data_IF_280900901508
#
_entry.id   IF_280900901508
#
_cell.length_a   1.000
_cell.length_b   1.000
_cell.length_c   1.000
_cell.angle_alpha   90.00
_cell.angle_beta   90.00
_cell.angle_gamma   90.00
#
_symmetry.space_group_name_H-M   'P 1'
#
loop_
_entity.id
_entity.type
_entity.pdbx_description
1 polymer ?
#
# COMPACT_ATOMS: atom_id res chain seq x y z
N UNK A 1 45.44 -13.61 -23.42
CA UNK A 1 45.22 -15.72 -23.13
C UNK A 1 44.73 -15.13 -21.25
N UNK A 2 44.16 -16.46 -21.54
CA UNK A 2 43.40 -16.90 -19.99
C UNK A 2 43.07 -16.16 -18.88
N UNK A 3 41.79 -16.17 -18.24
CA UNK A 3 40.88 -16.72 -17.25
C UNK A 3 41.93 -16.39 -15.47
N UNK A 4 40.64 -15.66 -15.04
CA UNK A 4 40.20 -16.25 -13.68
C UNK A 4 39.12 -15.97 -13.07
N UNK A 5 38.52 -16.29 -12.88
CA UNK A 5 36.91 -16.50 -12.05
C UNK A 5 37.02 -16.48 -10.58
N UNK A 6 36.16 -16.07 -9.50
CA UNK A 6 35.55 -16.47 -8.36
C UNK A 6 36.07 -14.90 -7.31
N UNK A 7 35.80 -14.61 -6.44
CA UNK A 7 34.26 -14.20 -5.91
C UNK A 7 34.26 -13.55 -4.46
N UNK A 8 33.22 -12.89 -4.28
CA UNK A 8 33.05 -11.86 -3.37
C UNK A 8 33.82 -12.25 -1.92
N UNK A 9 34.42 -10.70 -1.72
CA UNK A 9 34.22 -10.23 -0.41
C UNK A 9 34.40 -8.95 0.15
N UNK A 10 33.23 -8.09 -0.07
CA UNK A 10 33.52 -6.67 0.36
C UNK A 10 33.77 -6.69 1.91
N UNK A 11 34.53 -6.18 2.41
CA UNK A 11 34.65 -5.59 3.43
C UNK A 11 36.12 -5.41 3.96
N UNK A 12 36.96 -4.39 3.66
CA UNK A 12 38.05 -3.17 3.85
C UNK A 12 37.94 -2.24 3.51
N UNK A 13 37.92 -0.79 3.82
CA UNK A 13 38.79 0.11 3.28
C UNK A 13 38.73 0.98 5.17
N UNK A 14 39.75 1.24 5.31
CA UNK A 14 40.61 2.31 6.47
C UNK A 14 41.27 3.38 5.55
N UNK A 15 41.09 4.43 6.15
CA UNK A 15 41.80 5.31 5.82
C UNK A 15 41.46 7.25 5.69
N UNK A 16 41.99 8.28 5.67
CA UNK A 16 42.51 9.19 6.95
C UNK A 16 41.95 10.18 6.60
N UNK A 17 42.06 11.15 7.86
CA UNK A 17 41.53 12.65 7.83
C UNK A 17 42.47 13.60 6.69
N UNK A 18 42.51 14.33 6.57
CA UNK A 18 43.11 15.48 6.28
C UNK A 18 42.66 16.95 5.34
N UNK A 19 42.15 17.61 6.56
CA UNK A 19 42.40 19.32 6.06
C UNK A 19 42.00 19.84 4.95
N UNK A 20 40.76 20.03 4.10
CA UNK A 20 40.51 22.22 3.91
C UNK A 20 39.09 21.96 3.40
N UNK A 21 38.08 22.65 3.60
CA UNK A 21 37.18 23.06 3.43
C UNK A 21 35.90 21.96 3.27
N UNK A 22 34.84 22.52 4.42
CA UNK A 22 34.03 21.90 4.76
C UNK A 22 32.73 21.44 3.38
N UNK A 23 33.03 19.84 3.21
CA UNK A 23 31.52 19.29 2.35
C UNK A 23 31.13 17.95 3.67
N UNK A 24 30.62 18.58 4.03
CA UNK A 24 29.53 17.06 4.77
C UNK A 24 28.95 16.14 3.99
N UNK A 25 29.87 14.94 3.94
CA UNK A 25 29.51 13.99 3.10
C UNK A 25 28.57 12.99 4.07
N UNK A 26 27.33 12.96 4.03
CA UNK A 26 27.03 11.53 4.69
C UNK A 26 26.53 10.56 3.55
N UNK A 27 27.42 9.40 4.56
CA UNK A 27 27.60 8.41 3.85
C UNK A 27 26.07 7.25 4.32
N UNK A 28 25.93 6.80 3.19
CA UNK A 28 24.77 5.65 3.01
C UNK A 28 25.21 4.56 3.91
N UNK A 29 24.88 4.72 4.85
CA UNK A 29 24.84 3.02 5.74
C UNK A 29 23.53 2.68 6.00
N UNK A 30 23.41 1.71 4.95
CA UNK A 30 21.65 1.16 5.37
C UNK A 30 21.15 0.80 6.45
N UNK A 31 21.47 1.48 7.94
CA UNK A 31 20.03 1.45 8.66
C UNK A 31 19.09 2.25 8.23
N UNK A 32 18.17 2.38 9.01
CA UNK A 32 17.01 2.81 9.23
C UNK A 32 16.96 4.12 9.51
N UNK A 33 17.97 4.72 9.86
CA UNK A 33 18.14 6.02 10.40
C UNK A 33 18.12 7.34 8.91
N UNK A 34 18.60 6.69 7.67
CA UNK A 34 19.08 7.67 6.68
C UNK A 34 17.79 7.93 5.99
N UNK A 35 16.74 7.50 6.32
CA UNK A 35 15.19 7.73 5.11
C UNK A 35 14.51 9.33 6.35
N UNK A 36 15.68 9.62 7.09
CA UNK A 36 14.74 10.95 8.02
C UNK A 36 14.86 12.42 7.53
N UNK A 37 15.72 12.49 6.08
CA UNK A 37 15.78 13.78 5.43
C UNK A 37 16.27 13.87 4.31
N UNK A 38 14.63 14.39 3.68
CA UNK A 38 14.90 14.79 2.52
C UNK A 38 13.25 14.96 2.22
N UNK A 39 12.15 14.56 2.63
CA UNK A 39 11.03 16.29 2.52
C UNK A 39 11.46 17.10 2.63
N UNK A 40 12.29 17.18 3.20
CA UNK A 40 12.77 19.09 3.66
C UNK A 40 14.52 19.39 3.07
N UNK A 41 13.73 19.04 1.67
CA UNK A 41 15.04 20.13 0.99
C UNK A 41 14.07 21.16 0.36
N UNK A 42 14.49 22.56 1.00
CA UNK A 42 13.58 23.55 1.11
C UNK A 42 13.86 24.57 -0.36
N UNK A 43 14.61 24.25 -1.21
CA UNK A 43 14.80 24.59 -2.48
C UNK A 43 14.60 23.25 -3.28
N UNK A 44 14.26 22.77 -3.20
CA UNK A 44 14.01 21.27 -4.49
C UNK A 44 12.82 22.09 -5.52
N UNK A 45 13.07 22.78 -6.70
CA UNK A 45 11.73 22.81 -7.41
C UNK A 45 10.81 21.87 -7.76
N UNK A 46 9.70 22.56 -7.52
CA UNK A 46 8.23 21.47 -7.21
C UNK A 46 8.75 20.69 -9.45
N UNK A 47 8.38 19.49 -9.06
CA UNK A 47 8.27 19.18 -10.45
C UNK A 47 6.96 19.15 -11.46
N UNK A 48 6.75 20.65 -12.06
CA UNK A 48 5.74 21.26 -12.32
C UNK A 48 5.91 21.03 -14.21
N UNK A 49 7.04 20.58 -14.84
CA UNK A 49 7.11 20.92 -16.14
C UNK A 49 5.72 20.34 -17.19
N UNK A 50 5.53 19.10 -16.90
CA UNK A 50 4.08 18.19 -17.38
C UNK A 50 2.75 19.33 -17.23
N UNK A 51 2.81 19.53 -15.87
CA UNK A 51 1.55 20.16 -15.91
C UNK A 51 1.63 21.75 -16.39
N UNK A 52 2.62 22.27 -16.57
CA UNK A 52 2.78 23.62 -17.26
C UNK A 52 2.66 23.30 -18.53
N UNK A 53 3.07 22.42 -19.49
CA UNK A 53 3.00 22.26 -20.70
C UNK A 53 1.69 21.57 -20.92
N UNK A 54 1.01 20.95 -20.29
CA UNK A 54 -0.14 19.93 -20.19
C UNK A 54 -1.55 20.69 -19.32
N UNK A 55 -2.01 21.97 -19.00
CA UNK A 55 -2.99 22.64 -18.31
C UNK A 55 -3.96 22.19 -18.51
N UNK A 56 -4.69 21.48 -17.84
CA UNK A 56 -6.61 21.60 -17.43
C UNK A 56 -7.06 22.61 -16.78
N UNK A 57 -8.33 23.27 -17.18
CA UNK A 57 -9.23 23.94 -17.12
C UNK A 57 -9.71 23.71 -15.75
N UNK A 58 -9.94 22.14 -15.55
CA UNK A 58 -10.27 22.28 -13.79
C UNK A 58 -9.06 22.19 -12.62
N UNK A 59 -7.62 22.15 -13.31
CA UNK A 59 -7.23 22.13 -11.92
C UNK A 59 -6.56 23.56 -10.94
N UNK A 60 -7.88 24.31 -11.58
CA UNK A 60 -7.46 26.03 -10.73
C UNK A 60 -8.43 25.53 -9.52
N UNK A 61 -9.21 24.49 -9.73
CA UNK A 61 -10.77 24.21 -8.98
C UNK A 61 -10.12 23.27 -7.81
N UNK A 62 -8.97 22.85 -7.88
CA UNK A 62 -8.34 21.55 -6.90
C UNK A 62 -7.36 21.83 -6.48
N UNK A 63 -7.36 22.09 -4.68
CA UNK A 63 -6.18 21.70 -3.96
C UNK A 63 -5.93 20.73 -3.30
N UNK A 64 -4.57 19.91 -3.43
CA UNK A 64 -4.45 18.35 -2.33
C UNK A 64 -2.93 19.43 -1.42
N UNK A 65 -3.83 18.70 -0.09
CA UNK A 65 -3.09 19.46 1.12
C UNK A 65 -2.24 17.75 1.12
N UNK A 66 -1.14 18.18 1.62
CA UNK A 66 -0.16 16.93 1.92
C UNK A 66 -0.21 16.72 3.05
N UNK A 67 -0.22 16.96 4.07
CA UNK A 67 -0.28 17.35 5.65
C UNK A 67 -1.51 16.66 6.08
N UNK A 68 -2.60 16.80 5.61
CA UNK A 68 -3.74 16.19 5.75
C UNK A 68 -4.30 15.28 5.47
N UNK A 69 -3.69 14.95 4.10
CA UNK A 69 -4.04 14.34 2.77
C UNK A 69 -5.52 14.21 2.41
N UNK A 70 -5.84 15.36 2.14
CA UNK A 70 -7.02 15.76 2.32
C UNK A 70 -7.13 16.73 1.05
N UNK A 71 -8.73 16.73 -0.17
CA UNK A 71 -8.45 17.44 -1.54
C UNK A 71 -9.59 18.53 -1.18
N UNK A 72 -9.17 19.37 -1.53
CA UNK A 72 -10.68 20.72 -1.58
C UNK A 72 -10.88 20.86 -3.25
N UNK A 73 -11.95 21.07 -3.41
CA UNK A 73 -12.64 21.61 -4.38
C UNK A 73 -13.29 22.78 -4.57
N UNK A 74 -13.51 24.05 -4.88
CA UNK A 74 -13.99 24.92 -4.94
C UNK A 74 -14.01 25.34 -3.29
N UNK A 75 -12.46 25.51 -2.68
CA UNK A 75 -12.17 24.95 -1.03
C UNK A 75 -13.22 24.36 -0.08
N UNK A 76 -14.27 23.76 -0.81
CA UNK A 76 -14.45 22.86 -0.04
C UNK A 76 -13.84 21.27 0.05
N UNK A 77 -13.59 20.68 1.16
CA UNK A 77 -13.32 19.19 1.47
C UNK A 77 -14.32 18.50 0.93
N UNK A 78 -13.20 17.60 -0.02
CA UNK A 78 -13.94 16.31 -0.23
C UNK A 78 -14.47 15.29 0.64
N UNK A 79 -15.27 14.61 0.48
CA UNK A 79 -16.11 13.54 1.25
C UNK A 79 -15.28 12.53 1.19
N UNK A 80 -14.17 12.69 0.59
CA UNK A 80 -12.94 11.37 0.90
C UNK A 80 -12.24 10.98 -0.54
N UNK A 81 -10.73 10.41 -0.56
CA UNK A 81 -10.07 10.06 -1.83
C UNK A 81 -10.65 8.75 -2.11
N UNK A 82 -10.15 8.46 -3.72
CA UNK A 82 -10.41 7.51 -4.38
C UNK A 82 -9.77 6.16 -3.49
N UNK A 83 -8.66 6.56 -3.35
CA UNK A 83 -7.61 5.21 -1.93
C UNK A 83 -8.08 5.49 -1.17
N UNK A 84 -9.09 6.23 -0.53
CA UNK A 84 -9.99 6.43 1.05
C UNK A 84 -11.25 5.87 0.53
N UNK A 85 -12.07 5.31 -0.27
CA UNK A 85 -13.44 4.74 -0.72
C UNK A 85 -12.85 3.29 -0.86
N UNK A 86 -11.65 3.06 -1.29
CA UNK A 86 -11.28 1.29 -1.93
C UNK A 86 -11.15 0.97 -0.39
N UNK A 87 -10.41 1.44 0.55
CA UNK A 87 -9.99 1.23 2.09
C UNK A 87 -11.99 0.77 2.72
N UNK A 88 -13.08 1.50 2.53
CA UNK A 88 -13.85 1.65 3.32
C UNK A 88 -14.34 -0.23 2.72
N UNK A 89 -14.50 -0.37 1.82
CA UNK A 89 -14.67 -1.78 0.76
C UNK A 89 -13.64 -3.05 1.27
N UNK A 90 -12.15 -2.76 1.56
CA UNK A 90 -11.47 -3.77 2.39
C UNK A 90 -11.56 -3.93 4.06
N UNK A 91 -11.79 -5.54 4.20
CA UNK A 91 -11.46 -5.74 5.54
C UNK A 91 -10.28 -5.11 6.55
N UNK A 92 -10.48 -4.32 8.21
CA UNK A 92 -9.72 -4.28 8.93
C UNK A 92 -8.42 -5.15 8.98
N UNK A 93 -7.37 -4.59 9.35
CA UNK A 93 -6.36 -5.69 9.71
C UNK A 93 -6.09 -5.31 11.18
N UNK A 94 -6.81 -7.04 11.86
CA UNK A 94 -6.63 -6.88 13.27
C UNK A 94 -5.17 -7.59 13.19
N UNK A 95 -4.44 -7.24 13.80
CA UNK A 95 -2.87 -7.55 14.43
C UNK A 95 -3.09 -8.68 15.66
N UNK A 96 -3.83 -8.31 16.01
CA UNK A 96 -4.26 -9.42 17.65
C UNK A 96 -4.78 -10.89 17.50
N UNK A 97 -5.40 -10.85 15.92
CA UNK A 97 -6.46 -12.05 15.72
C UNK A 97 -5.37 -13.04 14.50
N UNK A 98 -4.61 -11.97 14.32
CA UNK A 98 -3.60 -12.38 13.33
C UNK A 98 -2.28 -13.38 14.16
N UNK A 99 -1.33 -12.45 15.11
CA UNK A 99 -0.42 -12.83 16.03
C UNK A 99 -1.23 -13.91 16.56
N UNK A 100 -2.29 -14.12 17.27
CA UNK A 100 -2.72 -15.56 18.06
C UNK A 100 -3.37 -16.69 17.18
N UNK A 101 -3.39 -16.04 16.23
CA UNK A 101 -2.97 -17.55 15.00
C UNK A 101 -1.50 -18.06 14.86
N UNK A 102 -0.81 -16.94 14.16
CA UNK A 102 0.45 -17.45 14.33
C UNK A 102 0.99 -17.99 15.24
N UNK A 103 1.10 -18.02 16.01
CA UNK A 103 1.86 -17.96 17.19
C UNK A 103 0.80 -19.22 18.14
N UNK A 104 -0.43 -19.93 17.62
CA UNK A 104 -0.72 -20.87 17.98
C UNK A 104 -0.57 -22.13 16.87
N UNK A 105 -0.26 -22.09 15.78
CA UNK A 105 0.15 -22.57 14.49
C UNK A 105 1.44 -23.83 14.95
N UNK A 106 1.35 -24.72 13.63
CA UNK A 106 2.53 -25.40 14.34
C UNK A 106 3.20 -25.23 13.07
N UNK A 107 3.82 -23.90 12.74
CA UNK A 107 4.92 -23.92 12.29
C UNK A 107 5.41 -22.51 13.02
N UNK A 108 4.86 -22.56 14.16
CA UNK A 108 5.73 -21.66 15.44
C UNK A 108 6.36 -22.15 16.22
N UNK A 109 7.66 -21.54 16.84
CA UNK A 109 8.25 -20.30 16.23
C UNK A 109 8.57 -20.24 14.54
N UNK A 110 9.33 -19.52 14.19
CA UNK A 110 8.89 -18.98 12.67
C UNK A 110 10.08 -18.26 12.16
N UNK A 111 10.79 -17.98 11.14
CA UNK A 111 12.21 -17.11 10.93
C UNK A 111 11.32 -15.70 10.48
N UNK A 112 12.10 -14.83 10.50
CA UNK A 112 12.01 -13.45 11.02
C UNK A 112 11.46 -13.00 12.24
N UNK A 113 11.19 -13.99 13.50
CA UNK A 113 10.25 -13.75 14.34
C UNK A 113 11.13 -14.21 15.41
N UNK A 114 12.17 -14.53 15.42
CA UNK A 114 13.00 -15.10 16.63
C UNK A 114 13.79 -13.13 17.26
N UNK A 115 14.12 -13.65 18.19
CA UNK A 115 14.90 -12.45 19.01
C UNK A 115 16.64 -12.73 18.14
N UNK A 116 17.34 -11.90 17.87
CA UNK A 116 18.89 -11.71 17.26
C UNK A 116 19.42 -12.32 18.21
N UNK A 117 19.23 -12.22 19.77
CA UNK A 117 20.20 -12.56 21.06
C UNK A 117 19.30 -12.95 22.02
N UNK A 118 19.57 -14.12 22.71
CA UNK A 118 18.66 -15.03 23.79
C UNK A 118 19.64 -14.63 25.13
N UNK A 119 19.31 -14.53 26.30
CA UNK A 119 19.24 -14.41 27.42
C UNK A 119 20.29 -15.78 28.06
N UNK A 120 21.52 -15.40 28.38
CA UNK A 120 22.32 -16.23 29.26
C UNK A 120 21.50 -17.71 29.93
N UNK A 121 21.24 -17.19 30.73
CA UNK A 121 20.04 -18.13 31.38
C UNK A 121 19.64 -19.10 30.56
N UNK A 122 18.82 -18.77 29.55
CA UNK A 122 18.13 -19.39 28.51
C UNK A 122 19.31 -20.50 28.06
N UNK A 123 20.32 -19.99 27.58
CA UNK A 123 20.61 -20.63 26.63
C UNK A 123 21.76 -21.68 27.90
N UNK A 124 21.65 -21.32 28.96
CA UNK A 124 22.25 -22.28 29.88
C UNK A 124 21.52 -23.23 30.58
N UNK A 125 20.41 -23.17 29.84
CA UNK A 125 19.20 -24.32 30.40
C UNK A 125 19.25 -24.89 29.13
N UNK A 126 19.55 -25.01 28.30
CA UNK A 126 18.89 -25.15 26.92
C UNK A 126 20.16 -26.36 27.00
N UNK A 127 21.79 -25.81 27.20
CA UNK A 127 22.96 -26.68 27.52
C UNK A 127 22.42 -27.61 28.33
N UNK A 128 21.92 -27.52 29.25
CA UNK A 128 21.71 -28.41 30.50
C UNK A 128 20.81 -29.99 30.15
N UNK A 129 20.67 -29.79 28.95
CA UNK A 129 19.45 -31.21 28.75
C UNK A 129 20.15 -31.64 27.17
N UNK A 130 20.64 -32.86 27.00
CA UNK A 130 20.54 -33.43 25.80
C UNK A 130 19.38 -33.38 24.28
N UNK A 131 18.50 -32.90 24.90
CA UNK A 131 17.33 -32.92 24.11
C UNK A 131 17.19 -31.42 23.66
N UNK A 132 18.27 -30.63 24.39
CA UNK A 132 17.83 -29.25 23.78
C UNK A 132 19.48 -28.62 23.25
N UNK A 133 20.56 -29.24 23.76
CA UNK A 133 21.77 -28.62 23.39
C UNK A 133 22.11 -28.66 21.96
N UNK A 134 21.27 -29.14 21.10
CA UNK A 134 21.29 -28.83 19.19
C UNK A 134 20.73 -27.10 19.06
N UNK A 135 20.03 -27.48 20.11
CA UNK A 135 18.62 -25.74 19.77
C UNK A 135 20.14 -24.83 20.34
N UNK A 136 20.70 -25.00 21.37
CA UNK A 136 21.20 -23.90 22.02
C UNK A 136 22.74 -24.01 21.32
N UNK A 137 23.10 -24.63 20.69
CA UNK A 137 24.50 -24.73 19.24
C UNK A 137 24.14 -24.18 18.00
N UNK A 138 22.90 -24.08 17.63
CA UNK A 138 22.46 -23.34 16.61
C UNK A 138 22.19 -22.35 16.90
N UNK A 139 21.50 -21.51 18.20
CA UNK A 139 21.86 -20.15 18.75
C UNK A 139 23.24 -19.83 18.87
N UNK A 140 23.95 -20.31 19.31
CA UNK A 140 25.61 -20.18 19.65
C UNK A 140 26.37 -20.12 18.15
N UNK A 141 26.08 -20.84 17.27
CA UNK A 141 26.65 -19.89 15.73
C UNK A 141 27.17 -19.28 15.54
N UNK A 142 28.30 -19.36 14.94
CA UNK A 142 28.41 -17.85 14.35
C UNK A 142 27.71 -17.18 13.31
N UNK A 143 27.29 -17.57 12.27
CA UNK A 143 26.40 -18.13 11.48
C UNK A 143 24.78 -18.05 11.81
N UNK A 144 24.07 -16.79 11.74
CA UNK A 144 22.87 -17.04 12.01
C UNK A 144 21.66 -18.38 11.32
N UNK A 145 21.48 -19.39 11.54
CA UNK A 145 20.42 -20.15 10.31
C UNK A 145 18.71 -19.99 11.54
N UNK A 146 18.10 -19.16 11.06
CA UNK A 146 17.18 -19.08 11.74
C UNK A 146 15.93 -19.95 10.98
N UNK A 147 16.17 -20.46 9.85
CA UNK A 147 14.89 -21.78 9.61
C UNK A 147 15.97 -23.05 10.24
N UNK A 148 17.29 -23.24 10.67
CA UNK A 148 17.83 -24.85 11.53
C UNK A 148 17.39 -24.22 12.84
N UNK A 149 17.21 -23.00 13.74
CA UNK A 149 16.60 -22.62 15.09
C UNK A 149 15.18 -23.29 14.16
N UNK A 150 14.41 -22.37 13.80
CA UNK A 150 12.68 -22.71 13.90
C UNK A 150 12.64 -24.61 13.72
N UNK A 151 13.05 -25.26 13.09
CA UNK A 151 13.10 -26.75 12.69
C UNK A 151 13.15 -27.05 14.27
N UNK A 152 14.45 -26.89 14.56
CA UNK A 152 14.86 -27.74 16.12
C UNK A 152 14.12 -27.48 16.87
N UNK A 153 13.46 -26.20 17.32
CA UNK A 153 12.36 -25.43 18.30
C UNK A 153 11.08 -25.93 18.13
N UNK A 154 10.65 -26.59 17.08
CA UNK A 154 9.23 -27.00 16.50
C UNK A 154 9.37 -28.55 16.75
N UNK A 155 10.70 -28.96 16.64
CA UNK A 155 10.54 -30.28 17.08
C UNK A 155 10.80 -31.05 18.36
N UNK A 156 11.42 -29.93 19.02
CA UNK A 156 11.26 -29.79 20.22
C UNK A 156 9.96 -29.51 20.94
N UNK A 157 9.47 -28.97 20.65
CA UNK A 157 7.90 -28.41 21.01
C UNK A 157 7.02 -29.89 20.63
N UNK A 158 6.85 -30.77 19.51
CA UNK A 158 6.32 -31.66 19.43
C UNK A 158 6.85 -32.60 19.82
N UNK A 159 7.72 -32.81 20.64
CA UNK A 159 8.76 -34.77 21.31
C UNK A 159 8.28 -34.06 22.85
N UNK A 160 8.73 -32.62 23.33
CA UNK A 160 8.76 -32.22 24.49
C UNK A 160 8.43 -31.10 24.61
N UNK A 161 7.08 -30.61 24.91
CA UNK A 161 6.21 -29.59 25.48
C UNK A 161 6.27 -28.97 26.45
N UNK A 162 6.72 -29.51 27.26
CA UNK A 162 7.64 -28.92 28.96
C UNK A 162 8.81 -27.82 28.46
N UNK A 163 9.35 -27.75 27.32
CA UNK A 163 10.39 -26.65 27.07
C UNK A 163 9.79 -25.09 26.37
N UNK A 164 8.05 -25.55 26.44
CA UNK A 164 7.95 -24.30 26.18
C UNK A 164 7.66 -23.01 26.86
N UNK A 165 8.44 -23.29 28.12
CA UNK A 165 8.45 -21.75 28.56
C UNK A 165 9.95 -21.38 28.22
N UNK A 166 10.68 -22.26 27.61
CA UNK A 166 12.01 -21.73 27.42
C UNK A 166 12.21 -21.35 25.77
N UNK A 167 11.37 -22.03 25.07
CA UNK A 167 10.85 -21.26 23.63
C UNK A 167 10.04 -20.02 23.75
N UNK A 168 9.54 -19.84 24.77
CA UNK A 168 8.94 -18.59 24.61
C UNK A 168 10.00 -17.60 24.79
N UNK A 169 11.22 -17.59 25.38
CA UNK A 169 11.95 -16.90 25.40
C UNK A 169 13.39 -16.38 23.71
N UNK A 170 12.63 -17.29 22.78
CA UNK A 170 13.39 -17.19 21.63
C UNK A 170 12.51 -16.75 20.68
N UNK A 171 11.57 -16.12 20.72
CA UNK A 171 10.54 -15.63 19.80
C UNK A 171 10.19 -14.07 20.23
N UNK A 172 9.81 -13.41 19.15
CA UNK A 172 9.31 -12.02 19.56
C UNK A 172 7.93 -12.49 20.49
N UNK A 173 7.47 -11.27 21.53
CA UNK A 173 6.82 -11.25 22.10
C UNK A 173 5.20 -10.48 20.53
N UNK A 174 3.85 -10.30 21.49
CA UNK A 174 2.90 -10.08 20.94
C UNK A 174 3.47 -8.71 20.46
N UNK A 175 3.73 -7.39 21.17
CA UNK A 175 3.68 -6.60 21.22
C UNK A 175 4.84 -6.14 20.46
N UNK A 176 6.23 -6.53 20.35
CA UNK A 176 7.58 -6.53 19.54
C UNK A 176 6.95 -7.17 18.21
N UNK A 177 6.42 -7.86 17.90
CA UNK A 177 5.32 -8.54 16.31
C UNK A 177 5.16 -7.15 16.09
N UNK A 178 3.90 -6.27 16.72
CA UNK A 178 3.23 -5.82 16.59
C UNK A 178 4.53 -4.01 16.13
N UNK A 179 5.34 -4.02 16.67
CA UNK A 179 6.11 -2.78 16.38
C UNK A 179 6.92 -3.09 15.34
N UNK A 180 7.71 -4.40 15.61
CA UNK A 180 8.41 -4.65 14.07
C UNK A 180 7.10 -4.72 13.17
N UNK A 181 6.28 -4.79 12.78
CA UNK A 181 5.26 -4.52 11.55
C UNK A 181 4.84 -3.07 11.39
N UNK A 182 4.76 -2.36 12.58
CA UNK A 182 4.66 -1.16 12.51
C UNK A 182 6.00 -0.25 12.08
N UNK A 183 7.25 -0.49 12.27
CA UNK A 183 8.25 -0.13 11.72
C UNK A 183 8.30 -0.45 10.09
N UNK A 184 8.19 -2.09 10.21
CA UNK A 184 8.26 -2.43 8.32
C UNK A 184 7.00 -1.21 7.50
N UNK A 185 6.25 -0.84 7.96
CA UNK A 185 5.19 -0.11 7.36
C UNK A 185 5.55 1.21 6.87
N UNK A 186 6.44 1.86 8.13
CA UNK A 186 6.57 3.59 8.13
C UNK A 186 7.88 3.66 6.89
N UNK A 187 9.08 2.47 7.25
CA UNK A 187 10.00 2.32 6.48
C UNK A 187 9.33 1.99 5.06
N UNK A 188 8.86 0.67 4.48
CA UNK A 188 8.47 0.92 3.21
C UNK A 188 7.66 1.93 2.60
N UNK A 189 6.84 3.01 3.94
CA UNK A 189 6.10 3.92 3.41
C UNK A 189 7.19 4.87 2.88
N UNK A 190 7.73 5.37 3.89
CA UNK A 190 8.98 6.16 3.28
C UNK A 190 9.51 5.61 2.20
N UNK A 191 9.99 4.59 1.65
CA UNK A 191 10.54 4.13 0.83
C UNK A 191 10.22 4.48 -0.97
N UNK A 192 8.45 3.76 -0.19
CA UNK A 192 7.40 4.04 -1.47
C UNK A 192 7.80 5.62 -2.08
N UNK A 193 7.05 6.62 -0.63
CA UNK A 193 7.66 8.30 -1.07
C UNK A 193 8.12 8.55 -1.70
N UNK A 194 9.78 7.78 -1.27
CA UNK A 194 10.56 8.33 -1.99
C UNK A 194 11.00 8.09 -3.56
N UNK A 195 10.38 6.95 -3.96
CA UNK A 195 10.18 6.71 -4.91
C UNK A 195 9.53 7.01 -6.39
N UNK A 196 8.46 7.79 -5.89
CA UNK A 196 7.51 8.16 -5.99
C UNK A 196 7.56 9.87 -6.76
N UNK A 197 8.66 9.92 -5.73
CA UNK A 197 8.86 11.73 -5.92
C UNK A 197 10.22 11.25 -7.11
N UNK A 198 11.04 10.64 -6.48
CA UNK A 198 12.00 9.84 -7.89
C UNK A 198 11.69 9.82 -9.45
N UNK A 199 10.79 9.00 -9.01
CA UNK A 199 9.53 9.20 -10.86
C UNK A 199 9.37 10.45 -11.27
N UNK A 200 8.42 11.19 -10.25
CA UNK A 200 8.14 12.32 -10.80
C UNK A 200 8.98 13.59 -11.42
N UNK A 201 9.99 13.65 -10.61
CA UNK A 201 11.26 14.32 -10.79
C UNK A 201 11.59 13.83 -12.11
N UNK A 202 12.46 12.55 -12.50
CA UNK A 202 12.70 11.92 -13.49
C UNK A 202 11.84 12.51 -14.78
N UNK A 203 10.54 12.14 -14.47
CA UNK A 203 9.32 12.70 -15.47
C UNK A 203 9.10 14.05 -16.22
N UNK A 204 9.72 15.13 -15.08
CA UNK A 204 10.10 16.23 -15.45
C UNK A 204 10.85 17.02 -15.36
N UNK A 205 11.92 15.95 -16.05
CA UNK A 205 12.72 16.24 -16.29
C UNK A 205 13.68 17.30 -15.32
N UNK A 206 13.52 17.23 -14.15
CA UNK A 206 14.71 17.71 -12.79
C UNK A 206 15.58 16.96 -12.22
N UNK A 207 16.65 17.62 -11.91
CA UNK A 207 17.70 17.06 -11.50
C UNK A 207 17.86 16.13 -10.63
N UNK A 208 18.17 14.67 -10.76
CA UNK A 208 18.17 13.84 -9.41
C UNK A 208 19.66 13.76 -8.98
N UNK A 209 20.05 13.86 -7.70
CA UNK A 209 21.52 13.48 -7.28
C UNK A 209 21.85 12.11 -7.45
N UNK A 210 21.18 11.18 -7.10
CA UNK A 210 21.41 9.74 -7.49
C UNK A 210 20.27 8.66 -7.82
N UNK A 211 21.07 7.85 -8.20
CA UNK A 211 20.31 6.82 -9.50
C UNK A 211 20.12 5.87 -8.32
N UNK A 212 18.64 5.44 -7.89
CA UNK A 212 18.68 4.34 -7.19
C UNK A 212 18.20 3.02 -8.19
N UNK A 213 18.20 1.67 -7.27
CA UNK A 213 17.86 0.58 -8.03
C UNK A 213 16.95 0.57 -8.78
N UNK A 214 15.55 1.09 -7.85
CA UNK A 214 14.40 1.03 -8.47
C UNK A 214 14.06 2.10 -9.63
N UNK A 215 14.59 3.30 -9.56
CA UNK A 215 14.48 4.16 -10.67
C UNK A 215 15.60 3.40 -12.17
N UNK A 216 16.39 3.45 -11.73
CA UNK A 216 16.88 1.86 -12.96
C UNK A 216 15.85 1.40 -13.44
N UNK A 217 15.30 0.84 -12.81
CA UNK A 217 13.88 -0.30 -12.95
C UNK A 217 12.77 0.38 -13.65
N UNK A 218 12.77 1.62 -13.15
CA UNK A 218 11.58 2.20 -14.25
C UNK A 218 12.11 3.07 -15.34
N UNK A 219 13.18 3.43 -15.51
CA UNK A 219 14.05 4.10 -16.61
C UNK A 219 14.11 2.97 -17.45
N UNK A 220 14.35 1.87 -17.34
CA UNK A 220 14.49 0.73 -18.35
C UNK A 220 12.97 0.32 -18.77
N UNK A 221 11.66 0.16 -17.70
CA UNK A 221 10.13 -0.03 -18.59
C UNK A 221 9.94 1.24 -19.08
N UNK A 222 10.27 2.52 -18.89
CA UNK A 222 9.30 3.36 -19.33
C UNK A 222 10.37 3.80 -21.17
N UNK A 223 11.81 2.98 -21.25
CA UNK A 223 12.12 2.83 -22.38
C UNK A 223 11.88 1.46 -23.50
N UNK A 224 10.55 0.75 -23.18
CA UNK A 224 9.77 0.03 -23.45
C UNK A 224 8.57 0.72 -24.23
N UNK A 225 8.15 1.69 -23.44
CA UNK A 225 6.67 1.95 -23.90
C UNK A 225 7.07 3.00 -25.05
N UNK A 226 6.92 2.34 -26.24
CA UNK A 226 6.60 3.11 -27.52
C UNK A 226 5.66 3.50 -27.97
N UNK A 227 5.59 4.84 -28.73
CA UNK A 227 4.45 5.54 -28.86
C UNK A 227 3.61 6.79 -27.88
N UNK A 228 3.96 6.55 -26.78
CA UNK A 228 3.51 7.41 -25.61
C UNK A 228 4.41 8.49 -25.67
N UNK A 229 4.15 9.76 -25.05
CA UNK A 229 4.76 10.59 -24.59
C UNK A 229 3.85 10.82 -23.38
N UNK A 230 4.84 11.78 -22.46
CA UNK A 230 4.51 11.77 -20.65
C UNK A 230 3.55 12.90 -20.83
N UNK A 231 2.44 12.49 -20.34
CA UNK A 231 1.32 13.89 -19.79
C UNK A 231 0.97 14.59 -18.69
N UNK A 232 1.11 14.06 -17.79
CA UNK A 232 0.83 14.55 -16.51
C UNK A 232 1.16 13.42 -15.47
N UNK A 233 1.87 14.14 -14.64
CA UNK A 233 2.64 13.51 -13.26
C UNK A 233 1.30 13.58 -11.62
N UNK A 234 1.03 12.55 -10.94
CA UNK A 234 0.26 13.40 -9.75
C UNK A 234 -1.14 14.07 -10.15
N UNK A 235 -1.48 13.70 -11.16
CA UNK A 235 -2.63 14.66 -11.92
C UNK A 235 -3.78 14.85 -10.80
N UNK A 236 -4.12 15.98 -10.16
CA UNK A 236 -5.31 15.49 -9.28
C UNK A 236 -6.95 15.74 -9.70
N UNK A 237 -7.76 14.98 -9.43
CA UNK A 237 -8.37 15.22 -10.10
C UNK A 237 -9.79 14.74 -9.22
N UNK A 238 -11.02 14.95 -9.75
CA UNK A 238 -12.35 15.35 -8.96
C UNK A 238 -13.25 14.74 -9.85
N UNK A 239 -14.73 14.09 -9.05
CA UNK A 239 -16.12 13.98 -9.51
C UNK A 239 -17.00 14.72 -8.87
N UNK A 240 -17.60 15.80 -9.08
CA UNK A 240 -18.93 15.98 -8.60
C UNK A 240 -19.50 15.18 -7.64
N UNK A 241 -20.32 14.53 -7.91
CA UNK A 241 -21.25 13.49 -8.08
C UNK A 241 -20.83 12.95 -5.83
N UNK A 242 -19.88 12.32 -6.36
CA UNK A 242 -19.52 11.87 -4.83
C UNK A 242 -18.51 12.60 -4.23
N UNK A 243 -18.60 14.16 -4.38
CA UNK A 243 -17.49 14.86 -4.11
C UNK A 243 -16.12 14.12 -3.39
N UNK A 244 -15.78 13.17 -4.56
CA UNK A 244 -14.35 12.43 -4.72
C UNK A 244 -13.36 13.24 -5.21
N UNK A 245 -12.18 12.79 -4.69
CA UNK A 245 -11.01 13.27 -5.58
C UNK A 245 -9.61 11.96 -5.73
N UNK A 246 -8.95 12.25 -5.90
CA UNK A 246 -7.72 11.37 -6.08
C UNK A 246 -6.30 12.08 -7.11
N UNK A 247 -5.29 11.55 -6.68
CA UNK A 247 -4.07 12.05 -7.57
C UNK A 247 -3.87 10.79 -8.34
N UNK A 248 -3.47 10.97 -9.86
CA UNK A 248 -3.28 9.87 -10.31
C UNK A 248 -1.70 10.00 -10.83
N UNK A 249 -0.79 8.96 -10.68
CA UNK A 249 0.55 9.19 -10.08
C UNK A 249 1.44 9.18 -12.05
N UNK A 250 1.18 8.59 -13.09
CA UNK A 250 1.37 9.26 -13.89
C UNK A 250 0.18 8.81 -14.93
N UNK A 251 0.07 9.93 -15.65
CA UNK A 251 -0.60 9.85 -17.50
C UNK A 251 0.27 9.75 -18.47
N UNK A 252 0.35 9.13 -19.58
CA UNK A 252 0.78 8.91 -20.34
C UNK A 252 -0.35 9.63 -21.67
N UNK A 253 0.13 9.92 -22.86
CA UNK A 253 -0.88 10.06 -24.25
C UNK A 253 -0.39 9.59 -25.33
N UNK A 254 -0.99 8.95 -26.36
CA UNK A 254 -0.76 8.35 -27.48
C UNK A 254 -1.25 9.17 -28.38
N UNK A 255 -0.53 9.22 -29.45
CA UNK A 255 -0.44 10.25 -30.68
C UNK A 255 -1.72 10.40 -30.97
N UNK A 256 -3.17 9.83 -31.02
CA UNK A 256 -3.89 9.82 -31.17
C UNK A 256 -5.23 11.06 -30.36
N UNK A 257 -4.29 11.13 -29.19
CA UNK A 257 -4.31 12.08 -28.01
C UNK A 257 -5.49 11.30 -26.69
N UNK A 258 -5.66 9.52 -27.06
CA UNK A 258 -6.43 9.06 -25.87
C UNK A 258 -5.13 8.81 -24.80
N UNK A 259 -5.17 8.38 -23.82
CA UNK A 259 -4.62 8.45 -22.07
C UNK A 259 -4.11 7.19 -21.86
N UNK A 260 -2.86 6.56 -21.55
CA UNK A 260 -2.86 5.35 -20.18
C UNK A 260 -3.03 6.09 -19.01
N UNK A 261 -2.73 5.23 -18.60
CA UNK A 261 -2.75 5.21 -16.83
C UNK A 261 -1.55 4.43 -15.90
N UNK A 262 -1.35 5.09 -15.35
CA UNK A 262 0.11 3.94 -14.54
C UNK A 262 -0.03 4.43 -13.10
N UNK A 263 0.04 3.21 -12.32
CA UNK A 263 0.03 3.67 -11.09
C UNK A 263 1.64 3.08 -10.58
N UNK A 264 2.58 3.43 -10.15
CA UNK A 264 3.73 2.91 -9.66
C UNK A 264 3.53 2.58 -8.16
N UNK A 265 4.27 1.15 -7.60
CA UNK A 265 4.00 1.09 -6.62
C UNK A 265 5.40 0.14 -6.21
N UNK A 266 5.67 0.37 -4.79
CA UNK A 266 7.10 -0.39 -4.35
C UNK A 266 6.72 -1.43 -2.96
N UNK A 267 6.87 -2.92 -3.25
CA UNK A 267 6.58 -3.87 -2.93
C UNK A 267 7.16 -4.97 -2.80
N UNK A 268 7.85 -5.54 -2.17
CA UNK A 268 8.30 -6.97 -1.90
C UNK A 268 7.98 -8.02 -2.68
N UNK A 269 6.65 -8.19 -2.89
CA UNK A 269 5.99 -8.90 -3.16
C UNK A 269 4.86 -8.93 -4.04
N UNK A 270 4.45 -8.01 -4.51
CA UNK A 270 3.35 -7.18 -5.29
C UNK A 270 3.10 -8.47 -6.57
N UNK A 271 3.58 -9.66 -7.14
CA UNK A 271 3.13 -10.35 -7.94
C UNK A 271 2.63 -11.61 -7.12
N UNK A 272 2.26 -11.72 -5.98
CA UNK A 272 1.87 -12.36 -5.00
C UNK A 272 0.77 -11.88 -4.37
N UNK A 273 0.45 -10.43 -4.48
CA UNK A 273 -0.73 -10.12 -3.72
C UNK A 273 -1.94 -9.75 -4.92
N UNK A 274 -2.20 -10.87 -5.75
CA UNK A 274 -3.52 -10.80 -6.75
C UNK A 274 -4.45 -12.04 -6.03
N UNK A 275 -4.11 -12.58 -4.60
CA UNK A 275 -4.92 -13.63 -4.56
C UNK A 275 -5.01 -13.54 -3.18
N UNK A 276 -6.22 -13.99 -2.35
CA UNK A 276 -6.30 -14.30 -1.53
C UNK A 276 -7.10 -14.93 -0.83
N UNK A 277 -7.03 -16.27 -0.31
CA UNK A 277 -8.02 -17.34 0.01
C UNK A 277 -8.40 -16.86 1.09
N UNK A 278 -8.86 -16.23 1.91
CA UNK A 278 -8.91 -16.00 3.46
C UNK A 278 -9.74 -14.83 3.59
N UNK A 279 -9.80 -13.71 2.83
CA UNK A 279 -10.43 -12.84 2.58
C UNK A 279 -11.14 -12.15 1.55
N UNK A 280 -12.36 -11.73 1.17
CA UNK A 280 -12.85 -11.27 0.49
C UNK A 280 -13.01 -9.39 0.70
N UNK A 281 -13.33 -8.96 -0.33
CA UNK A 281 -13.64 -7.57 -0.20
C UNK A 281 -15.09 -7.34 0.69
N UNK A 282 -15.48 -6.39 1.18
CA UNK A 282 -17.09 -6.34 1.64
C UNK A 282 -17.92 -5.49 0.70
N UNK A 283 -19.15 -5.18 0.63
CA UNK A 283 -20.50 -4.87 -0.18
C UNK A 283 -20.07 -3.94 -0.50
N UNK A 284 -20.02 -2.95 -2.18
CA UNK A 284 -20.81 -4.29 -2.99
C UNK A 284 -20.02 -5.04 -3.52
N UNK A 285 -18.08 -5.53 -3.43
CA UNK A 285 -17.34 -6.08 -3.96
C UNK A 285 -17.00 -7.62 -3.40
N UNK A 286 -17.95 -8.12 -2.84
CA UNK A 286 -17.50 -9.53 -2.06
C UNK A 286 -17.25 -10.77 -2.94
N UNK A 287 -17.06 -10.63 -3.96
CA UNK A 287 -16.98 -11.36 -5.26
C UNK A 287 -15.21 -11.61 -5.48
N UNK A 288 -14.67 -10.39 -5.47
CA UNK A 288 -13.68 -10.02 -5.32
C UNK A 288 -12.53 -10.27 -3.86
N UNK A 289 -11.02 -10.83 -4.23
CA UNK A 289 -10.47 -11.02 -3.19
C UNK A 289 -10.11 -9.57 -2.24
N UNK A 290 -9.55 -9.74 -1.19
CA UNK A 290 -9.56 -8.36 -0.71
C UNK A 290 -8.16 -8.72 -0.40
N UNK A 291 -7.26 -8.06 -1.54
CA UNK A 291 -5.74 -7.92 -1.44
C UNK A 291 -5.26 -6.57 -2.26
N UNK A 292 -3.70 -6.03 -2.09
CA UNK A 292 -3.60 -4.94 -2.52
C UNK A 292 -3.70 -4.39 -4.20
N UNK A 293 -3.40 -5.93 -4.82
CA UNK A 293 -3.48 -5.98 -6.50
C UNK A 293 -4.94 -6.18 -6.84
N UNK A 294 -5.60 -6.40 -5.70
CA UNK A 294 -6.86 -5.66 -6.46
C UNK A 294 -7.62 -4.01 -6.01
N UNK A 295 -6.95 -4.34 -5.29
CA UNK A 295 -7.29 -2.57 -4.81
C UNK A 295 -7.17 -1.48 -5.50
N UNK A 296 -5.50 -1.59 -6.06
CA UNK A 296 -4.81 -0.95 -7.25
C UNK A 296 -5.56 -0.94 -8.91
N UNK A 297 -6.23 -2.28 -8.77
CA UNK A 297 -7.26 -2.17 -9.79
C UNK A 297 -8.14 -1.86 -9.90
N UNK A 298 -8.95 -1.67 -8.99
CA UNK A 298 -10.35 -0.70 -8.73
C UNK A 298 -9.67 0.53 -8.62
N UNK A 299 -8.60 1.19 -8.12
CA UNK A 299 -7.99 2.77 -8.17
C UNK A 299 -7.63 2.66 -9.50
N UNK A 300 -7.17 2.85 -10.23
CA UNK A 300 -6.81 2.91 -11.53
C UNK A 300 -8.61 2.84 -12.70
N UNK A 301 -9.59 2.15 -12.08
CA UNK A 301 -10.59 1.77 -13.13
C UNK A 301 -11.38 3.06 -12.11
N UNK A 302 -11.72 3.68 -10.91
CA UNK A 302 -12.30 4.68 -10.67
C UNK A 302 -11.14 5.87 -11.64
N UNK A 303 -9.92 5.89 -11.58
CA UNK A 303 -9.76 6.68 -12.05
C UNK A 303 -9.54 7.32 -13.77
N UNK A 304 -10.10 6.20 -14.25
CA UNK A 304 -10.94 5.55 -15.32
C UNK A 304 -12.32 6.71 -15.89
N UNK A 305 -13.06 6.24 -14.75
CA UNK A 305 -14.34 7.32 -14.53
C UNK A 305 -14.56 7.92 -14.46
N UNK A 306 -14.12 8.57 -13.58
CA UNK A 306 -13.46 10.22 -13.55
C UNK A 306 -13.05 10.65 -14.50
N UNK A 307 -12.24 10.56 -15.22
CA UNK A 307 -11.44 11.12 -16.50
C UNK A 307 -12.56 11.34 -17.38
N UNK A 308 -13.17 9.97 -17.49
CA UNK A 308 -14.01 9.74 -18.89
C UNK A 308 -15.37 10.41 -18.96
N UNK A 309 -15.79 10.35 -17.38
CA UNK A 309 -17.51 11.42 -17.56
C UNK A 309 -16.91 13.39 -16.87
N UNK A 310 -15.69 13.17 -16.13
CA UNK A 310 -15.93 14.69 -15.69
C UNK A 310 -14.42 15.53 -16.59
N UNK A 311 -13.69 14.97 -17.17
CA UNK A 311 -12.57 15.44 -18.23
C UNK A 311 -12.92 14.69 -19.83
N UNK A 312 -13.61 14.53 -20.48
CA UNK A 312 -14.26 14.03 -21.61
C UNK A 312 -12.98 13.22 -22.11
N UNK A 313 -11.95 12.74 -21.31
CA UNK A 313 -10.22 11.48 -21.64
C UNK A 313 -11.23 10.45 -21.99
N UNK A 314 -9.97 9.87 -22.73
CA UNK A 314 -10.42 8.28 -23.26
C UNK A 314 -9.32 7.34 -22.85
N UNK A 315 -9.71 6.53 -21.83
CA UNK A 315 -8.60 5.51 -21.15
C UNK A 315 -8.19 4.58 -22.41
N UNK A 316 -7.20 4.34 -23.24
CA UNK A 316 -7.09 2.75 -23.69
C UNK A 316 -6.62 1.30 -22.68
N UNK A 317 -5.48 2.22 -21.65
CA UNK A 317 -4.74 1.49 -20.75
C UNK A 317 -4.38 1.90 -19.93
N UNK A 318 -4.29 0.88 -18.87
CA UNK A 318 -4.16 1.10 -17.30
C UNK A 318 -3.30 0.48 -17.10
N UNK A 319 -1.92 0.61 -16.45
CA UNK A 319 -1.05 -0.47 -15.77
C UNK A 319 -0.70 0.20 -14.47
N UNK A 320 -0.35 -0.91 -13.78
CA UNK A 320 0.11 -1.07 -12.23
C UNK A 320 1.77 -1.61 -12.51
N UNK A 321 2.95 -0.69 -12.00
CA UNK A 321 4.02 -1.70 -12.36
C UNK A 321 4.81 -0.88 -11.17
N UNK A 322 5.38 -2.03 -10.98
CA UNK A 322 6.33 -2.41 -9.33
C UNK A 322 7.54 -2.65 -9.43
N UNK A 323 8.31 -1.56 -8.84
CA UNK A 323 9.57 -1.58 -8.97
C UNK A 323 10.50 -1.64 -7.41
N UNK A 324 11.12 -2.96 -7.15
CA UNK A 324 11.26 -3.39 -5.82
C UNK A 324 13.11 -3.36 -6.42
N UNK A 325 13.78 -4.12 -5.00
CA UNK A 325 15.06 -4.13 -5.47
C UNK A 325 15.43 -5.91 -5.28
N UNK A 326 14.45 -6.37 -4.14
CA UNK A 326 14.35 -7.61 -3.70
C UNK A 326 13.47 -8.48 -4.71
N UNK A 327 13.17 -7.70 -5.91
CA UNK A 327 11.83 -8.53 -7.06
C UNK A 327 13.07 -9.45 -8.00
N UNK A 328 13.39 -8.67 -8.52
CA UNK A 328 14.39 -8.98 -10.00
C UNK A 328 14.94 -7.95 -10.55
N UNK A 329 15.90 -7.53 -11.43
CA UNK A 329 16.46 -6.27 -12.09
C UNK A 329 15.37 -5.69 -13.21
N UNK A 330 13.96 -6.02 -13.38
CA UNK A 330 12.97 -5.22 -13.92
C UNK A 330 12.10 -5.78 -13.28
N UNK A 331 10.90 -4.07 -13.55
CA UNK A 331 10.06 -3.85 -13.10
C UNK A 331 8.79 -4.98 -13.35
N UNK A 332 7.77 -5.76 -12.59
CA UNK A 332 6.83 -6.08 -12.65
C UNK A 332 5.51 -5.07 -13.08
N UNK A 333 4.98 -5.89 -14.14
CA UNK A 333 3.68 -4.88 -14.50
C UNK A 333 2.54 -5.53 -14.71
N UNK A 334 1.38 -5.22 -14.12
CA UNK A 334 -0.02 -5.72 -14.00
C UNK A 334 -0.64 -4.91 -15.08
N UNK A 335 -0.95 -5.62 -16.06
CA UNK A 335 -2.34 -4.73 -17.18
C UNK A 335 -3.29 -4.87 -16.40
N UNK A 336 -3.92 -3.50 -16.23
CA UNK A 336 -5.28 -3.33 -15.12
C UNK A 336 -6.79 -4.18 -15.77
N UNK A 337 -7.51 -5.10 -15.80
CA UNK A 337 -8.49 -5.19 -16.64
C UNK A 337 -9.76 -3.92 -16.35
N UNK A 338 -10.35 -4.41 -17.35
CA UNK A 338 -11.78 -3.21 -17.20
C UNK A 338 -12.53 -3.63 -16.09
N UNK A 339 -12.88 -3.22 -14.94
CA UNK A 339 -14.16 -3.19 -14.37
C UNK A 339 -15.01 -2.41 -13.66
N UNK A 340 -15.51 -2.35 -15.26
CA UNK A 340 -16.87 -1.07 -15.05
C UNK A 340 -18.15 -1.40 -14.17
N UNK A 341 -18.26 -2.58 -13.85
CA UNK A 341 -19.70 -3.01 -12.92
C UNK A 341 -19.44 -2.47 -11.67
N UNK A 342 -18.07 -3.07 -11.60
CA UNK A 342 -17.22 -3.29 -10.01
C UNK A 342 -17.14 -1.45 -9.33
N UNK A 343 -16.63 -1.09 -10.42
CA UNK A 343 -16.02 0.34 -10.28
C UNK A 343 -17.48 1.29 -10.19
N UNK A 344 -18.49 1.32 -10.80
CA UNK A 344 -19.40 1.79 -11.61
C UNK A 344 -20.98 1.34 -9.72
N UNK A 345 -20.62 0.06 -8.87
CA UNK A 345 -21.04 0.09 -7.72
C UNK A 345 -20.48 0.61 -6.69
N UNK A 346 -19.09 0.78 -6.99
CA UNK A 346 -18.35 1.65 -5.93
C UNK A 346 -18.40 3.30 -5.68
N UNK A 347 -18.85 3.69 -7.14
CA UNK A 347 -18.96 5.26 -7.68
C UNK A 347 -20.23 5.31 -6.84
N UNK A 348 -21.01 4.90 -7.22
CA UNK A 348 -22.59 5.10 -6.40
C UNK A 348 -22.89 4.73 -5.29
N UNK A 349 -21.98 4.08 -4.55
CA UNK A 349 -22.26 3.97 -2.97
C UNK A 349 -21.58 5.34 -2.76
N UNK A 350 -20.41 5.55 -3.03
CA UNK A 350 -19.97 7.24 -2.61
C UNK A 350 -21.23 8.44 -2.83
N UNK A 351 -21.29 8.16 -3.96
CA UNK A 351 -22.64 9.06 -5.14
C UNK A 351 -24.00 9.43 -3.47
N UNK A 352 -24.43 8.09 -3.67
CA UNK A 352 -25.37 7.83 -2.29
C UNK A 352 -25.18 8.58 -0.94
N UNK A 353 -23.84 8.54 -0.74
CA UNK A 353 -23.38 9.01 0.60
C UNK A 353 -23.27 11.20 0.64
N UNK A 354 -22.67 10.93 -0.70
CA UNK A 354 -22.39 12.41 -0.86
C UNK A 354 -23.79 13.04 -0.85
N UNK A 355 -24.89 12.94 -1.12
CA UNK A 355 -26.39 13.06 -1.26
C UNK A 355 -27.19 13.08 0.28
N UNK A 356 -26.72 12.09 0.99
CA UNK A 356 -27.15 11.87 2.43
C UNK A 356 -26.76 12.95 2.73
N UNK A 357 -25.53 13.19 3.01
CA UNK A 357 -24.65 14.27 3.97
C UNK A 357 -25.33 15.54 3.12
N UNK A 358 -25.48 15.95 2.02
CA UNK A 358 -26.08 17.24 1.47
C UNK A 358 -27.20 17.34 2.22
N UNK A 359 -28.11 16.61 2.28
CA UNK A 359 -29.54 16.26 2.78
C UNK A 359 -29.66 16.54 4.37
N UNK A 360 -28.19 16.40 5.12
CA UNK A 360 -28.49 16.34 6.53
C UNK A 360 -27.64 18.33 6.98
N UNK A 361 -26.77 18.69 6.11
CA UNK A 361 -26.17 20.06 5.91
C UNK A 361 -27.12 20.80 5.66
N UNK A 362 -27.79 20.50 4.87
CA UNK A 362 -29.25 21.71 4.66
C UNK A 362 -30.67 20.90 4.33
N UNK A 363 -31.33 20.75 5.69
CA UNK A 363 -32.63 20.18 5.06
C UNK A 363 -33.49 20.68 5.03
N UNK A 364 -33.46 21.95 4.72
CA UNK A 364 -34.78 23.16 3.76
C UNK A 364 -34.62 23.25 2.61
N UNK A 365 -33.56 23.08 1.87
CA UNK A 365 -33.36 22.83 0.45
C UNK A 365 -33.95 21.76 -0.09
N UNK A 366 -34.65 20.87 0.19
CA UNK A 366 -35.40 19.49 -0.44
C UNK A 366 -36.52 19.39 -0.21
N UNK A 367 -37.35 20.49 -0.45
CA UNK A 367 -38.89 20.39 -1.07
C UNK A 367 -39.10 20.37 -2.11
N UNK A 368 -38.99 18.90 -3.31
CA UNK A 368 -39.56 18.57 -3.87
C UNK A 368 -38.83 17.18 -4.29
N UNK A 369 -38.66 16.28 -3.96
CA UNK A 369 -38.14 14.77 -5.02
C UNK A 369 -39.47 13.77 -4.06
N UNK A 370 -40.01 12.99 -4.73
CA UNK A 370 -41.31 12.56 -4.67
C UNK A 370 -40.68 11.02 -3.84
N UNK A 371 -42.32 10.27 -3.04
CA UNK A 371 -41.80 9.51 -2.36
C UNK A 371 -41.45 7.84 -3.55
N UNK A 372 -40.79 8.26 -4.30
CA UNK A 372 -39.77 6.84 -4.70
C UNK A 372 -38.48 6.35 -3.97
N UNK A 373 -38.04 7.56 -3.29
CA UNK A 373 -36.92 6.78 -2.55
C UNK A 373 -36.93 6.15 -1.53
N UNK A 374 -38.21 5.85 -0.96
CA UNK A 374 -38.30 5.37 0.52
C UNK A 374 -38.32 3.47 0.19
N UNK A 375 -38.03 3.35 -0.96
CA UNK A 375 -38.24 1.49 -1.02
C UNK A 375 -37.02 1.57 -1.46
N UNK A 376 -35.77 1.43 -1.25
CA UNK A 376 -34.48 0.57 -1.68
C UNK A 376 -34.12 0.59 0.22
N UNK A 377 -34.43 0.13 1.31
CA UNK A 377 -34.25 -0.21 2.13
C UNK A 377 -33.99 -1.55 2.42
N UNK A 378 -32.59 -2.04 1.72
CA UNK A 378 -31.98 -2.90 2.28
C UNK A 378 -30.72 -2.55 3.75
N UNK A 379 -30.39 -1.57 3.42
CA UNK A 379 -29.55 -0.77 4.66
C UNK A 379 -30.37 -0.58 6.17
N UNK A 380 -31.28 -0.19 6.30
CA UNK A 380 -32.00 0.23 7.40
C UNK A 380 -32.66 -1.13 8.38
N UNK A 381 -32.70 -2.37 7.11
CA UNK A 381 -32.94 -3.57 8.83
C UNK A 381 -31.77 -4.04 9.00
N UNK A 382 -30.69 -4.14 8.35
CA UNK A 382 -29.48 -4.54 8.88
C UNK A 382 -29.32 -3.65 10.76
N UNK A 383 -29.64 -2.86 10.68
CA UNK A 383 -29.43 -1.81 11.63
C UNK A 383 -30.22 -1.60 12.62
N UNK A 384 -31.43 -2.09 12.60
CA UNK A 384 -32.31 -2.16 13.37
C UNK A 384 -32.38 -4.01 14.22
N UNK A 385 -32.05 -4.81 13.52
CA UNK A 385 -31.51 -6.36 13.91
C UNK A 385 -30.14 -5.88 14.81
N UNK A 386 -29.36 -5.03 14.64
CA UNK A 386 -28.32 -4.49 15.89
C UNK A 386 -28.34 -4.04 17.16
N UNK A 387 -29.51 -3.63 17.15
CA UNK A 387 -30.19 -3.26 18.40
C UNK A 387 -31.74 -3.51 19.14
N UNK A 388 -31.66 -5.35 18.81
CA UNK A 388 -32.62 -5.79 19.80
C UNK A 388 -33.91 -5.43 19.77
N UNK A 389 -34.82 -4.64 19.62
CA UNK A 389 -35.92 -3.87 18.95
C UNK A 389 -37.15 -4.99 18.03
N UNK A 390 -37.94 -5.65 18.61
CA UNK A 390 -38.45 -6.49 18.18
C UNK A 390 -39.92 -5.62 16.79
N UNK A 391 -39.51 -7.09 15.64
CA UNK A 391 -40.13 -5.69 14.76
C UNK A 391 -41.83 -5.84 14.37
N UNK A 392 -42.42 -5.00 13.91
CA UNK A 392 -43.78 -5.58 14.19
C UNK A 392 -43.91 -6.14 12.30
N UNK A 393 -45.20 -7.14 12.81
CA UNK A 393 -45.76 -8.01 11.72
C UNK A 393 -46.66 -6.94 11.16
N UNK A 394 -46.21 -6.15 9.73
CA UNK A 394 -47.17 -5.80 8.75
C UNK A 394 -47.82 -6.51 8.60
N UNK A 395 -48.84 -6.65 8.49
CA UNK A 395 -50.15 -7.23 7.60
C UNK A 395 -50.24 -6.75 6.16
N UNK A 396 -50.50 -7.33 5.25
CA UNK A 396 -50.39 -7.53 4.19
C UNK A 396 -52.27 -6.96 3.89
N UNK A 397 -52.35 -5.83 3.38
CA UNK A 397 -53.99 -5.68 3.14
C UNK A 397 -54.03 -5.27 1.61
N UNK A 398 -54.84 -5.53 0.50
CA UNK A 398 -55.16 -5.60 -0.73
C UNK A 398 -54.87 -4.04 -1.47
N UNK A 399 -54.21 -4.05 -2.52
CA UNK A 399 -54.06 -3.30 -3.96
C UNK A 399 -55.91 -2.80 -3.77
N UNK A 400 -56.29 -1.68 -3.96
CA UNK A 400 -57.08 -1.22 -4.74
C UNK A 400 -56.98 0.38 -5.84
N UNK A 401 -57.02 0.61 -6.47
CA UNK A 401 -56.55 1.62 -7.98
C UNK A 401 -55.93 2.90 -7.71
#
# INVERSE_FOLDING_TARGET
ESNGIFETQATKTRWTANSTGSATLYRYTGSVEAYKFFTDVPDAPEPTLLKDLHPHDRDKNIVFVKESHTYYVNGTPTLGSVTGLIHRFAQEFDADSIIAKMMKGSRWPRPGYLHDTVPIHVITALKSSHQTTMLADAFLHPICDEEEMCRLAQRLLATCPEYRGLIFHLDLSPAEIKQKWDDHRISAANCGTWTHLAFEFHLNRCCLLEESVELRMFIKYLSTLDGLSAYRTEWTIYGEDGHLAGSIDFVARTSSGDIVLFDWKRSKSLRSKHSNQFQTMLGPLQHLPDCGGWHDRIQLNCYNLLLEKYYGCNVTAMYVACTHPDNSDKAFVDEVPNLYHETLAVMQDQASRAKERAFLEDPAGGTHISEACRFTNVCLVYALQSLGFPVPLVRSGPFQA
#
